data_IF_223833051500
#
_entry.id   IF_223833051500
#
_cell.length_a   1.000
_cell.length_b   1.000
_cell.length_c   1.000
_cell.angle_alpha   90.00
_cell.angle_beta   90.00
_cell.angle_gamma   90.00
#
_symmetry.space_group_name_H-M   'P 1'
#
loop_
_entity.id
_entity.type
_entity.pdbx_description
1 polymer ?
#
# COMPACT_ATOMS: atom_id res chain seq x y z
N UNK A 1 42.39 35.81 8.07
CA UNK A 1 41.18 34.70 8.96
C UNK A 1 40.04 35.21 7.82
N UNK A 2 39.76 34.51 6.64
CA UNK A 2 38.12 34.55 5.79
C UNK A 2 37.39 33.43 7.01
N UNK A 3 36.67 33.77 7.72
CA UNK A 3 35.40 33.02 8.09
C UNK A 3 34.20 32.96 6.90
N UNK A 4 34.14 31.92 6.18
CA UNK A 4 33.43 31.21 5.35
C UNK A 4 32.50 30.61 6.02
N UNK A 5 31.49 31.75 6.32
CA UNK A 5 29.99 31.15 6.84
C UNK A 5 29.18 30.09 6.19
N UNK A 6 29.59 29.25 6.07
CA UNK A 6 28.87 27.89 5.60
C UNK A 6 27.03 28.23 6.37
N UNK A 7 26.10 28.81 5.12
CA UNK A 7 24.72 28.83 5.80
C UNK A 7 24.76 27.78 5.51
N UNK A 8 24.15 26.60 6.38
CA UNK A 8 23.80 25.38 6.80
C UNK A 8 21.89 25.99 6.42
N UNK A 9 21.15 25.84 5.27
CA UNK A 9 20.24 25.58 4.95
C UNK A 9 19.35 24.37 5.85
N UNK A 10 18.34 24.94 7.11
CA UNK A 10 17.79 24.14 7.72
C UNK A 10 16.41 24.40 6.70
N UNK A 11 16.62 23.32 5.98
CA UNK A 11 15.33 22.68 5.42
C UNK A 11 14.95 22.19 6.17
N UNK A 12 13.93 23.04 6.97
CA UNK A 12 12.41 22.51 7.84
C UNK A 12 11.62 22.18 6.60
N UNK A 13 11.33 20.87 6.23
CA UNK A 13 10.34 20.16 5.29
C UNK A 13 9.57 19.94 6.44
N UNK A 14 8.59 21.32 6.97
CA UNK A 14 7.18 21.02 7.68
C UNK A 14 6.57 19.48 6.52
N UNK A 15 6.93 18.63 6.79
CA UNK A 15 6.12 17.03 6.34
C UNK A 15 4.94 17.72 6.39
N UNK A 16 4.02 18.39 5.06
CA UNK A 16 2.90 18.39 5.12
C UNK A 16 2.06 17.00 5.52
N UNK A 17 0.88 17.23 5.61
CA UNK A 17 -0.06 16.10 5.98
C UNK A 17 0.01 15.36 4.74
N UNK A 18 0.64 14.26 4.23
CA UNK A 18 -0.06 14.06 3.02
C UNK A 18 -1.52 13.03 3.36
N UNK A 19 -2.33 13.64 2.26
CA UNK A 19 -3.60 13.04 2.52
C UNK A 19 -3.64 12.23 1.06
N UNK A 20 -3.72 10.84 1.36
CA UNK A 20 -4.26 9.68 0.48
C UNK A 20 -5.02 10.20 -1.06
N UNK A 21 -6.51 10.60 -0.17
CA UNK A 21 -7.44 11.17 -1.54
C UNK A 21 -7.21 12.55 -2.19
N UNK A 22 -6.37 13.07 -1.86
CA UNK A 22 -5.44 14.23 -2.80
C UNK A 22 -4.64 13.91 -4.16
N UNK A 23 -4.86 12.30 -4.60
CA UNK A 23 -4.03 12.23 -5.45
C UNK A 23 -4.80 10.97 -6.21
N UNK A 24 -4.64 11.30 -7.28
CA UNK A 24 -5.67 10.61 -8.50
C UNK A 24 -4.74 9.87 -8.67
N UNK A 25 -3.13 9.54 -8.95
CA UNK A 25 -2.98 7.50 -8.83
C UNK A 25 -2.03 7.74 -7.88
N UNK A 26 -1.19 6.47 -7.86
CA UNK A 26 -0.92 5.94 -6.67
C UNK A 26 0.63 6.19 -7.05
N UNK A 27 1.65 6.11 -8.10
CA UNK A 27 2.43 6.34 -8.33
C UNK A 27 2.57 8.27 -7.68
N UNK A 28 1.91 9.09 -7.65
CA UNK A 28 1.98 10.39 -7.03
C UNK A 28 1.64 10.43 -5.84
N UNK A 29 1.21 9.46 -5.15
CA UNK A 29 1.43 9.05 -3.33
C UNK A 29 2.61 8.68 -3.03
N UNK A 30 3.31 7.77 -3.99
CA UNK A 30 4.18 7.27 -3.47
C UNK A 30 5.69 8.37 -3.36
N UNK A 31 5.66 9.19 -4.79
CA UNK A 31 6.51 10.17 -4.92
C UNK A 31 6.60 11.23 -3.67
N UNK A 32 5.47 11.63 -3.46
CA UNK A 32 5.12 12.16 -2.27
C UNK A 32 5.50 11.62 -0.75
N UNK A 33 5.37 10.27 -0.60
CA UNK A 33 6.30 9.90 0.17
C UNK A 33 7.28 10.15 0.36
N UNK A 34 7.93 9.51 -0.30
CA UNK A 34 9.38 9.46 -0.74
C UNK A 34 10.08 10.79 -0.76
N UNK A 35 9.54 12.07 -1.56
CA UNK A 35 9.16 13.42 -1.02
C UNK A 35 9.95 13.77 0.61
N UNK A 36 8.88 12.89 1.03
CA UNK A 36 8.92 13.58 2.47
C UNK A 36 9.97 12.53 3.13
N UNK A 37 10.57 11.78 2.58
CA UNK A 37 11.61 10.63 3.26
C UNK A 37 10.45 9.27 3.87
N UNK A 38 9.41 9.46 3.86
CA UNK A 38 8.46 7.99 4.13
C UNK A 38 8.79 7.01 3.74
N UNK A 39 8.95 6.06 4.40
CA UNK A 39 8.77 4.57 4.10
C UNK A 39 8.29 3.33 4.34
N UNK A 40 8.30 2.50 3.97
CA UNK A 40 6.97 1.50 4.64
C UNK A 40 7.89 1.09 6.11
N UNK A 41 7.21 0.66 7.09
CA UNK A 41 7.34 -0.06 8.44
C UNK A 41 7.44 -1.16 8.11
N UNK A 42 7.28 -1.81 6.94
CA UNK A 42 6.76 -3.27 6.70
C UNK A 42 6.50 -3.85 5.15
N UNK A 43 7.24 -4.39 4.79
CA UNK A 43 6.87 -5.00 3.42
C UNK A 43 6.51 -6.78 3.77
N UNK A 44 5.14 -6.71 3.32
CA UNK A 44 5.28 -8.56 2.62
C UNK A 44 4.79 -8.36 1.27
N UNK A 45 5.53 -8.76 0.40
CA UNK A 45 5.78 -9.37 -0.58
C UNK A 45 4.96 -11.02 -0.76
N UNK A 46 4.65 -11.22 -1.61
CA UNK A 46 3.69 -12.60 -2.22
C UNK A 46 4.58 -13.87 -2.28
N UNK A 47 6.51 -13.54 -2.00
CA UNK A 47 6.91 -14.75 -1.76
C UNK A 47 7.42 -14.85 -0.77
N UNK A 48 6.33 -14.57 0.64
CA UNK A 48 6.50 -14.44 1.73
C UNK A 48 4.83 -14.97 2.53
N UNK A 49 4.83 -16.12 3.38
CA UNK A 49 3.90 -16.37 4.27
C UNK A 49 2.92 -14.85 4.87
N UNK A 50 2.22 -14.61 4.34
CA UNK A 50 1.08 -13.65 4.99
C UNK A 50 0.27 -14.38 6.40
N UNK A 51 0.53 -13.39 6.93
CA UNK A 51 -0.73 -13.64 8.34
C UNK A 51 -1.63 -13.57 7.89
N UNK A 52 -2.83 -13.88 9.30
CA UNK A 52 -4.01 -13.95 9.04
C UNK A 52 -4.38 -12.75 8.88
N UNK A 53 -4.20 -11.55 9.71
CA UNK A 53 -4.56 -10.20 9.02
C UNK A 53 -4.28 -9.69 8.23
N UNK A 54 -3.14 -10.00 7.14
CA UNK A 54 -2.28 -9.96 5.90
C UNK A 54 -3.53 -10.88 4.94
N UNK A 55 -4.13 -11.93 5.27
CA UNK A 55 -5.14 -12.58 4.47
C UNK A 55 -6.23 -12.08 4.03
N UNK A 56 -7.09 -11.41 5.27
CA UNK A 56 -7.96 -10.79 5.43
C UNK A 56 -7.80 -9.22 4.67
N UNK A 57 -7.24 -8.98 4.57
CA UNK A 57 -6.56 -7.67 4.07
C UNK A 57 -6.60 -7.33 2.21
N UNK A 58 -5.95 -8.74 1.99
CA UNK A 58 -5.86 -9.32 0.34
C UNK A 58 -7.48 -9.74 0.07
N UNK A 59 -7.85 -10.56 0.48
CA UNK A 59 -9.09 -10.75 0.34
C UNK A 59 -9.72 -9.88 0.16
N UNK A 60 -10.08 -8.89 0.97
CA UNK A 60 -11.15 -7.84 0.88
C UNK A 60 -10.51 -6.95 0.07
N UNK A 61 -9.58 -6.74 -0.04
CA UNK A 61 -9.17 -5.95 -2.07
C UNK A 61 -9.64 -6.46 -3.12
N UNK A 62 -9.59 -7.72 -3.01
CA UNK A 62 -9.91 -8.60 -4.12
C UNK A 62 -11.48 -8.52 -4.43
N UNK A 63 -12.19 -8.48 -3.43
CA UNK A 63 -13.33 -8.86 -3.29
C UNK A 63 -14.48 -7.48 -3.84
N UNK A 64 -13.29 -6.25 -2.91
CA UNK A 64 -13.68 -5.02 -3.42
C UNK A 64 -13.75 -4.64 -4.84
N UNK A 65 -12.87 -5.03 -5.80
CA UNK A 65 -12.52 -4.58 -7.23
C UNK A 65 -12.91 -5.56 -8.09
N UNK A 66 -14.28 -6.27 -7.41
CA UNK A 66 -15.42 -6.74 -8.33
C UNK A 66 -14.67 -8.28 -9.38
N UNK A 67 -13.30 -8.09 -9.31
CA UNK A 67 -13.18 -9.32 -9.66
C UNK A 67 -13.43 -10.75 -10.05
N UNK A 68 -13.63 -11.03 -8.38
CA UNK A 68 -13.85 -12.30 -7.97
C UNK A 68 -15.16 -12.13 -6.78
N UNK A 69 -16.45 -11.64 -7.36
CA UNK A 69 -17.91 -11.22 -6.89
C UNK A 69 -18.03 -12.81 -6.51
N UNK A 70 -18.10 -13.42 -5.20
CA UNK A 70 -17.99 -14.60 -4.66
C UNK A 70 -16.99 -16.05 -4.74
N UNK A 71 -15.95 -15.49 -5.07
CA UNK A 71 -14.64 -16.07 -4.38
C UNK A 71 -14.23 -16.51 -2.98
N UNK A 72 -13.86 -17.68 -2.82
CA UNK A 72 -12.95 -17.81 -1.36
C UNK A 72 -11.96 -17.03 -1.21
N UNK A 73 -11.75 -17.13 0.21
CA UNK A 73 -10.24 -16.44 0.44
C UNK A 73 -9.39 -17.62 0.03
N UNK A 74 -9.34 -18.39 -0.28
CA UNK A 74 -8.15 -19.44 -1.11
C UNK A 74 -8.07 -18.46 -2.59
N UNK A 75 -9.35 -18.86 -3.20
CA UNK A 75 -9.23 -18.21 -4.86
C UNK A 75 -8.75 -16.52 -4.70
N UNK A 76 -8.74 -15.48 -3.73
CA UNK A 76 -8.27 -14.06 -3.82
C UNK A 76 -7.03 -14.41 -3.38
N UNK A 77 -6.43 -15.10 -2.12
CA UNK A 77 -5.06 -15.37 -1.79
C UNK A 77 -4.41 -15.96 -3.26
N UNK A 78 -4.50 -16.77 -4.19
CA UNK A 78 -4.04 -17.26 -5.54
C UNK A 78 -4.07 -16.29 -6.21
N UNK A 79 -5.24 -15.65 -6.44
CA UNK A 79 -5.10 -14.29 -7.66
C UNK A 79 -4.58 -12.95 -7.13
N UNK A 80 -3.89 -13.00 -6.04
CA UNK A 80 -3.34 -11.88 -5.43
C UNK A 80 -1.61 -12.25 -5.39
N UNK A 81 -1.43 -13.72 -6.06
CA UNK A 81 -0.10 -14.20 -6.35
C UNK A 81 0.04 -15.01 -5.21
N UNK A 82 -0.43 -15.24 -4.49
CA UNK A 82 0.89 -16.38 -3.39
C UNK A 82 -0.04 -18.20 -3.13
N UNK A 83 0.77 -19.10 -3.44
CA UNK A 83 0.38 -19.82 -2.90
C UNK A 83 1.41 -20.95 -3.02
N UNK A 84 2.06 -19.81 -1.68
CA UNK A 84 3.34 -20.60 -0.82
C UNK A 84 3.28 -21.68 0.29
N UNK A 85 1.71 -22.54 -0.29
CA UNK A 85 1.55 -24.14 0.00
C UNK A 85 2.22 -24.41 -0.79
N UNK A 86 3.24 -24.66 -1.17
CA UNK A 86 3.80 -25.57 -2.41
C UNK A 86 4.98 -24.89 -3.26
N UNK A 87 5.54 -23.47 -3.04
CA UNK A 87 6.80 -23.38 -3.53
C UNK A 87 7.02 -22.92 -4.92
N UNK A 88 5.72 -22.45 -5.90
CA UNK A 88 5.95 -21.87 -6.86
C UNK A 88 5.67 -20.31 -7.13
N UNK A 89 6.28 -19.47 -7.53
CA UNK A 89 6.44 -18.19 -7.65
C UNK A 89 5.01 -18.08 -8.85
N UNK A 90 4.09 -17.12 -8.03
CA UNK A 90 3.28 -16.56 -8.97
C UNK A 90 3.64 -15.87 -10.34
N UNK A 91 2.85 -15.81 -11.32
CA UNK A 91 3.35 -14.32 -12.39
C UNK A 91 2.57 -13.16 -11.77
N UNK A 92 2.05 -12.97 -11.18
CA UNK A 92 1.36 -11.76 -10.53
C UNK A 92 2.30 -11.22 -9.28
N UNK A 93 2.84 -9.78 -9.41
CA UNK A 93 3.08 -9.26 -8.37
C UNK A 93 2.35 -8.58 -7.43
N UNK A 94 2.29 -9.26 -6.05
CA UNK A 94 1.27 -8.68 -4.88
C UNK A 94 1.99 -8.24 -3.75
N UNK A 95 1.72 -7.40 -2.85
CA UNK A 95 2.69 -6.89 -1.69
C UNK A 95 1.45 -5.91 -1.06
N UNK A 96 1.95 -6.30 0.85
CA UNK A 96 1.31 -5.44 1.47
C UNK A 96 2.49 -4.08 1.99
N UNK A 97 1.84 -2.95 1.95
CA UNK A 97 3.13 -1.69 2.52
C UNK A 97 2.15 -1.13 3.98
N UNK A 98 3.00 -1.27 4.86
CA UNK A 98 2.29 -0.60 6.24
C UNK A 98 3.42 0.62 6.29
N UNK A 99 2.69 1.83 6.52
CA UNK A 99 3.21 2.85 6.44
C UNK A 99 2.22 3.68 8.30
N UNK A 100 3.05 4.91 8.87
CA UNK A 100 2.64 4.95 9.61
C UNK A 100 3.31 6.78 9.62
N UNK A 101 2.05 7.53 8.69
CA UNK A 101 1.75 8.79 8.58
C UNK A 101 1.22 10.07 9.35
N UNK A 102 2.00 10.66 10.14
CA UNK A 102 1.69 11.37 11.17
C UNK A 102 0.78 10.65 12.39
N UNK A 103 1.07 9.29 12.47
CA UNK A 103 0.35 8.50 13.92
C UNK A 103 -0.59 8.14 13.34
N UNK A 104 -0.74 8.16 11.98
CA UNK A 104 -2.16 6.99 11.18
C UNK A 104 -1.09 6.16 10.38
N UNK A 105 -1.73 5.44 10.94
CA UNK A 105 -1.07 3.41 10.47
C UNK A 105 -2.16 3.51 9.38
N UNK A 106 -1.90 2.79 8.13
CA UNK A 106 -2.00 2.23 7.18
C UNK A 106 -1.63 1.23 6.23
N UNK A 107 -2.40 0.60 6.08
CA UNK A 107 -1.94 -1.26 5.15
C UNK A 107 -2.24 -0.76 3.45
N UNK A 108 -1.04 -0.63 2.83
CA UNK A 108 -1.34 -0.40 1.29
C UNK A 108 -1.42 -1.72 0.76
N UNK A 109 -2.63 -2.35 0.13
CA UNK A 109 -2.60 -3.66 -0.07
C UNK A 109 -2.68 -3.27 -2.15
N UNK A 110 -1.19 -3.98 -2.48
CA UNK A 110 -0.94 -3.56 -4.10
C UNK A 110 -0.49 -5.07 -4.83
N UNK A 111 -1.63 -4.98 -5.96
CA UNK A 111 -1.91 -6.39 -6.95
C UNK A 111 -1.44 -5.81 -8.25
N UNK A 112 -0.19 -6.42 -9.39
CA UNK A 112 0.18 -6.37 -10.12
C UNK A 112 -0.22 -7.38 -11.02
N UNK A 113 -1.36 -7.48 -11.79
CA UNK A 113 -1.85 -8.51 -12.45
C UNK A 113 -1.14 -8.04 -14.49
N UNK A 114 0.26 -8.61 -14.78
CA UNK A 114 0.47 -7.51 -15.75
C UNK A 114 1.55 -6.48 -15.52
N UNK A 115 0.81 -6.00 -16.51
CA UNK A 115 1.40 -4.22 -16.25
C UNK A 115 0.50 -3.16 -15.21
N UNK A 116 -1.08 -3.47 -15.38
CA UNK A 116 -1.89 -3.05 -14.33
C UNK A 116 -1.61 -3.16 -12.73
N UNK A 117 -1.84 -1.57 -12.20
CA UNK A 117 -2.15 -1.83 -10.62
C UNK A 117 -3.24 -1.74 -9.77
N UNK A 118 -3.68 -2.81 -9.09
CA UNK A 118 -4.98 -2.39 -8.58
C UNK A 118 -4.89 -2.94 -7.25
N UNK A 119 -5.57 -2.61 -6.28
CA UNK A 119 -5.48 -2.76 -4.64
C UNK A 119 -6.68 -2.15 -4.06
N UNK A 120 -5.95 -1.72 -2.62
CA UNK A 120 -7.03 -0.89 -1.81
C UNK A 120 -6.24 -0.30 -0.41
N UNK A 121 -6.59 0.68 0.21
CA UNK A 121 -5.81 1.45 0.79
C UNK A 121 -6.95 1.18 2.26
N UNK A 122 -6.32 0.77 3.62
CA UNK A 122 -6.91 0.42 4.74
C UNK A 122 -5.85 1.69 5.85
N UNK A 123 -7.06 2.50 7.10
CA UNK A 123 -6.68 2.73 7.80
C UNK A 123 -6.84 1.83 9.26
N UNK A 124 -5.57 1.92 10.10
CA UNK A 124 -5.61 0.78 11.17
C UNK A 124 -6.00 1.45 12.46
N UNK A 125 -7.09 1.42 13.17
CA UNK A 125 -8.12 2.28 14.19
C UNK A 125 -8.00 1.19 15.37
N UNK A 126 -8.05 1.30 16.24
CA UNK A 126 -8.35 0.16 17.33
C UNK A 126 -8.17 -1.03 17.42
N UNK A 127 -7.11 -1.84 16.53
CA UNK A 127 -6.95 -3.28 16.30
C UNK A 127 -7.61 -3.71 15.30
N UNK A 128 -8.15 -2.64 14.41
CA UNK A 128 -9.26 -3.00 13.14
C UNK A 128 -8.84 -2.61 11.69
N UNK A 129 -9.09 -2.81 10.65
CA UNK A 129 -8.47 -1.98 9.54
C UNK A 129 -9.75 -1.99 8.95
N UNK A 130 -10.29 -0.41 8.43
CA UNK A 130 -11.24 0.21 7.68
C UNK A 130 -10.76 0.15 6.38
N UNK A 131 -11.70 0.21 5.33
CA UNK A 131 -10.99 0.54 3.64
C UNK A 131 -11.69 1.90 3.55
N UNK A 132 -10.46 2.21 3.28
CA UNK A 132 -10.48 4.01 2.70
C UNK A 132 -10.51 4.47 1.29
N UNK A 133 -9.99 3.42 0.77
CA UNK A 133 -9.80 4.05 -0.78
C UNK A 133 -9.61 2.14 -1.62
N UNK A 134 -9.67 2.42 -3.33
CA UNK A 134 -9.30 0.86 -3.64
C UNK A 134 -8.84 1.66 -4.50
N UNK A 135 -7.54 1.05 -5.36
CA UNK A 135 -7.13 1.13 -6.59
C UNK A 135 -7.39 0.44 -7.71
N UNK A 136 -7.70 1.20 -8.55
CA UNK A 136 -8.62 0.57 -10.12
C UNK A 136 -7.66 0.77 -11.15
N UNK A 137 -5.98 0.31 -11.74
CA UNK A 137 -5.55 0.56 -12.43
C UNK A 137 -4.68 1.69 -12.64
N UNK A 138 -4.26 1.83 -11.55
CA UNK A 138 -3.42 2.50 -10.94
C UNK A 138 -3.98 4.07 -10.40
N UNK A 139 -5.31 4.13 -10.63
CA UNK A 139 -5.92 5.28 -9.94
C UNK A 139 -6.68 5.03 -9.04
N UNK A 140 -6.65 6.17 -7.60
CA UNK A 140 -7.17 6.09 -6.24
C UNK A 140 -8.63 6.33 -6.51
N UNK A 141 -9.02 5.66 -5.82
CA UNK A 141 -11.05 5.98 -5.12
C UNK A 141 -11.10 5.91 -3.90
N UNK A 142 -11.29 7.28 -3.01
CA UNK A 142 -11.94 7.52 -2.07
C UNK A 142 -13.33 6.81 -1.60
N UNK A 143 -13.15 6.01 -0.74
CA UNK A 143 -14.94 5.70 -0.41
C UNK A 143 -15.17 7.67 0.39
N UNK A 144 -15.98 7.59 -0.24
CA UNK A 144 -16.62 9.23 0.67
C UNK A 144 -17.81 8.79 2.01
#
# INVERSE_FOLDING_TARGET
>A
MKFLLTLALLVTTNVFAIDLCSFEETWQFDEALEAQGIKPLKVSANHKAFTNVEKQLIYTAVIQQGWLSKSTMKEALETFGDYFEGGRQGENKGEIQYFNIKGQKLAVVHYWPGDNEYGAVFKHVNGQYFLIATIDDSFISCKK
#
